data_IF_062044233493
#
_entry.id   IF_062044233493
#
_cell.length_a   1.000
_cell.length_b   1.000
_cell.length_c   1.000
_cell.angle_alpha   90.00
_cell.angle_beta   90.00
_cell.angle_gamma   90.00
#
_symmetry.space_group_name_H-M   'P 1'
#
loop_
_entity.id
_entity.type
_entity.pdbx_description
1 polymer ?
#
# COMPACT_ATOMS: atom_id res chain seq x y z
N UNK A 1 -12.26 11.96 24.51
CA UNK A 1 -10.97 11.99 25.04
C UNK A 1 -10.20 11.01 24.35
N UNK A 2 -8.63 11.37 24.20
CA UNK A 2 -7.48 10.66 23.31
C UNK A 2 -7.12 9.73 24.26
N UNK A 3 -7.58 8.69 24.89
CA UNK A 3 -7.05 7.75 25.95
C UNK A 3 -7.17 6.44 24.64
N UNK A 4 -6.48 5.63 25.56
CA UNK A 4 -6.25 4.49 25.14
C UNK A 4 -5.85 3.59 26.12
N UNK A 5 -6.53 2.83 26.33
CA UNK A 5 -6.48 1.45 27.88
C UNK A 5 -6.88 -0.01 27.35
N UNK A 6 -5.29 -0.05 27.36
CA UNK A 6 -5.47 -1.87 27.33
C UNK A 6 -5.68 -2.63 28.14
N UNK A 7 -6.44 -3.84 28.43
CA UNK A 7 -7.67 -4.53 29.43
C UNK A 7 -6.66 -5.40 29.79
N UNK A 8 -5.87 -5.86 28.86
CA UNK A 8 -4.81 -7.13 29.33
C UNK A 8 -3.19 -6.20 29.74
N UNK A 9 -2.69 -6.82 30.94
CA UNK A 9 -1.64 -6.43 31.47
C UNK A 9 -0.07 -6.64 30.45
N UNK A 10 -0.46 -8.04 29.69
CA UNK A 10 0.74 -8.71 28.86
C UNK A 10 0.66 -7.76 27.33
N UNK A 11 -0.59 -7.19 27.07
CA UNK A 11 -0.73 -6.41 25.86
C UNK A 11 0.13 -5.45 25.63
N UNK A 12 0.53 -5.07 24.10
CA UNK A 12 1.12 -4.39 23.51
C UNK A 12 0.58 -3.71 22.22
N UNK A 13 1.24 -2.33 22.04
CA UNK A 13 0.76 -1.96 20.89
C UNK A 13 1.55 -1.44 19.93
N UNK A 14 1.11 -2.59 18.66
CA UNK A 14 2.19 -2.23 17.70
C UNK A 14 1.45 -1.27 16.18
N UNK A 15 2.27 -0.04 16.09
CA UNK A 15 1.83 0.96 14.76
C UNK A 15 2.43 0.58 14.10
N UNK A 16 3.31 -0.56 13.41
CA UNK A 16 3.93 -0.78 12.20
C UNK A 16 3.06 -0.50 11.10
N UNK A 17 1.85 -1.28 11.06
CA UNK A 17 0.91 -1.43 10.08
C UNK A 17 0.18 0.07 9.73
N UNK A 18 1.03 1.09 10.68
CA UNK A 18 -0.18 2.66 10.11
C UNK A 18 1.43 3.57 10.31
N UNK A 19 2.35 3.61 11.22
CA UNK A 19 3.07 4.35 11.18
C UNK A 19 4.23 5.59 10.50
N UNK A 20 4.02 4.63 9.22
CA UNK A 20 4.75 5.44 8.02
C UNK A 20 3.72 5.73 7.14
N UNK A 21 3.10 5.88 6.96
CA UNK A 21 1.58 6.37 6.26
C UNK A 21 1.44 7.71 7.19
N UNK A 22 0.81 8.03 8.65
CA UNK A 22 0.79 8.85 9.33
C UNK A 22 2.49 9.57 9.37
N UNK A 23 3.89 9.10 9.53
CA UNK A 23 4.64 9.80 9.32
C UNK A 23 5.15 10.68 7.83
N UNK A 24 4.68 9.56 6.84
CA UNK A 24 4.46 10.58 5.68
C UNK A 24 3.49 11.89 5.40
N UNK A 25 2.27 11.94 5.64
CA UNK A 25 1.27 12.46 6.07
C UNK A 25 1.92 13.92 6.37
N UNK A 26 2.71 13.64 7.68
CA UNK A 26 3.25 14.97 8.72
C UNK A 26 4.08 15.52 7.65
N UNK A 27 5.22 15.04 7.55
CA UNK A 27 6.37 15.08 6.40
C UNK A 27 5.88 15.93 4.89
N UNK A 28 4.64 15.78 4.95
CA UNK A 28 4.44 16.45 3.56
C UNK A 28 3.44 17.81 3.79
N UNK A 29 2.86 17.74 5.24
CA UNK A 29 2.49 18.76 5.66
C UNK A 29 3.84 19.55 5.51
N UNK A 30 4.70 19.49 6.54
CA UNK A 30 6.09 20.15 6.99
C UNK A 30 6.34 20.81 5.99
N UNK A 31 7.12 20.25 4.68
CA UNK A 31 7.68 20.49 3.23
C UNK A 31 6.49 21.34 2.59
N UNK A 32 5.28 21.29 2.46
CA UNK A 32 4.10 22.46 2.16
C UNK A 32 4.22 23.73 3.04
N UNK A 33 4.48 23.66 4.37
CA UNK A 33 4.55 24.68 5.06
C UNK A 33 6.27 25.55 5.15
N UNK A 34 6.56 24.86 4.33
CA UNK A 34 8.07 25.43 3.85
C UNK A 34 7.92 25.82 2.24
N UNK A 35 7.13 25.93 1.74
CA UNK A 35 6.77 26.37 0.28
C UNK A 35 7.31 25.25 -0.72
N UNK A 36 6.90 24.21 -0.25
CA UNK A 36 7.99 22.91 -1.47
C UNK A 36 6.39 22.44 -1.94
N UNK A 37 6.00 22.51 -3.01
CA UNK A 37 5.24 22.31 -3.66
C UNK A 37 4.96 20.93 -4.91
N UNK A 38 6.58 20.41 -4.79
CA UNK A 38 6.53 19.42 -5.49
C UNK A 38 7.72 18.71 -5.01
N UNK A 39 7.32 17.29 -5.41
CA UNK A 39 8.31 16.36 -4.14
C UNK A 39 7.79 15.03 -4.34
N UNK A 40 8.86 13.88 -3.69
CA UNK A 40 7.98 12.15 -3.20
C UNK A 40 8.96 12.35 -2.05
N UNK A 41 7.92 11.85 -1.29
CA UNK A 41 8.46 11.25 -0.08
C UNK A 41 8.18 9.68 -0.54
N UNK A 42 9.24 8.77 0.58
CA UNK A 42 9.34 7.03 0.02
C UNK A 42 10.15 6.80 1.51
N UNK A 43 9.04 6.00 2.10
CA UNK A 43 9.22 5.36 2.91
C UNK A 43 9.59 3.65 3.54
N UNK A 44 10.26 3.47 2.30
CA UNK A 44 10.60 1.90 2.33
C UNK A 44 8.98 1.34 1.71
N UNK A 45 8.18 1.19 0.13
CA UNK A 45 6.98 0.49 -0.07
C UNK A 45 5.83 1.54 0.15
N UNK A 46 6.02 2.56 1.28
CA UNK A 46 5.35 3.72 1.25
C UNK A 46 5.86 4.89 0.58
N UNK A 47 4.92 5.29 -0.05
CA UNK A 47 5.38 7.07 -1.62
C UNK A 47 4.43 7.33 -1.56
N UNK A 48 4.70 8.71 -0.90
CA UNK A 48 3.73 9.73 -0.65
C UNK A 48 3.86 11.06 -2.13
N UNK A 49 3.05 11.69 -3.08
CA UNK A 49 3.32 12.57 -3.92
C UNK A 49 3.38 13.75 -3.59
N UNK A 50 3.91 14.93 -3.95
CA UNK A 50 3.88 16.60 -3.36
C UNK A 50 3.59 17.21 -4.46
N UNK A 51 2.33 17.65 -4.53
CA UNK A 51 1.82 17.97 -6.22
C UNK A 51 1.78 17.97 -7.38
N UNK A 52 2.86 17.89 -8.60
CA UNK A 52 2.78 17.94 -9.20
C UNK A 52 4.54 17.98 -9.88
N UNK A 53 4.71 17.41 -10.90
CA UNK A 53 6.55 17.83 -10.79
C UNK A 53 6.20 19.52 -12.24
N UNK A 54 7.35 19.56 -11.74
CA UNK A 54 7.91 21.62 -12.99
C UNK A 54 7.17 21.13 -13.77
N UNK A 55 7.56 20.32 -14.90
CA UNK A 55 6.79 20.25 -15.87
C UNK A 55 5.58 19.99 -15.97
N UNK A 56 3.95 20.34 -14.64
CA UNK A 56 2.73 19.83 -14.81
C UNK A 56 2.68 18.56 -14.85
N UNK A 57 3.66 17.95 -15.33
CA UNK A 57 3.07 15.70 -15.48
C UNK A 57 3.37 15.25 -14.00
N UNK A 58 1.97 14.33 -14.63
CA UNK A 58 1.98 13.43 -13.40
C UNK A 58 3.65 12.59 -12.87
N UNK A 59 3.64 12.02 -11.70
CA UNK A 59 4.64 11.15 -11.05
C UNK A 59 4.05 9.62 -11.10
N UNK A 60 5.20 9.22 -12.24
CA UNK A 60 5.12 7.79 -12.50
C UNK A 60 5.74 6.70 -11.48
N UNK A 61 4.70 5.84 -10.61
CA UNK A 61 5.48 4.88 -9.62
C UNK A 61 5.58 3.91 -9.99
N UNK A 62 6.21 3.26 -10.20
CA UNK A 62 5.72 1.71 -10.12
C UNK A 62 5.84 1.04 -9.24
N UNK A 63 4.95 -0.09 -9.43
CA UNK A 63 4.28 -1.08 -8.67
C UNK A 63 5.19 -2.56 -8.76
N UNK A 64 6.02 -2.73 -7.28
CA UNK A 64 6.78 -3.52 -8.09
C UNK A 64 6.70 -5.14 -8.25
N UNK A 65 7.23 -5.81 -9.25
CA UNK A 65 6.58 -7.15 -9.14
C UNK A 65 7.11 -7.80 -8.07
N UNK A 66 6.16 -9.45 -7.62
CA UNK A 66 6.26 -9.79 -6.45
C UNK A 66 7.56 -10.70 -6.32
N UNK A 67 8.12 -10.99 -5.51
CA UNK A 67 9.31 -11.41 -5.68
C UNK A 67 11.02 -10.98 -6.17
N UNK A 68 10.75 -10.05 -7.51
CA UNK A 68 11.71 -9.54 -7.77
C UNK A 68 12.90 -9.03 -6.88
N UNK A 69 14.14 -8.94 -7.15
CA UNK A 69 15.26 -8.99 -6.66
C UNK A 69 15.87 -7.78 -7.35
N UNK A 70 15.66 -7.72 -8.34
CA UNK A 70 16.42 -6.13 -9.61
C UNK A 70 15.41 -5.02 -9.55
N UNK A 71 14.27 -4.57 -8.83
CA UNK A 71 13.65 -3.54 -8.70
C UNK A 71 12.53 -3.37 -10.20
N UNK A 72 12.90 -5.13 -10.63
CA UNK A 72 11.27 -4.70 -11.76
C UNK A 72 10.06 -4.45 -11.63
N UNK A 73 9.15 -3.79 -12.03
CA UNK A 73 8.00 -3.47 -11.93
C UNK A 73 6.91 -4.46 -12.99
N UNK A 74 5.71 -4.68 -11.96
CA UNK A 74 5.10 -5.13 -13.26
C UNK A 74 3.91 -4.08 -13.52
N UNK A 75 3.74 -3.22 -12.83
CA UNK A 75 2.94 -1.89 -13.21
C UNK A 75 3.35 -0.94 -13.42
N UNK A 76 2.60 0.76 -13.69
CA UNK A 76 2.75 1.62 -13.24
C UNK A 76 2.21 2.50 -13.16
N UNK A 77 1.79 3.51 -12.01
CA UNK A 77 0.82 4.42 -12.02
C UNK A 77 1.37 5.53 -12.08
N UNK A 78 0.38 6.50 -13.01
CA UNK A 78 0.74 7.98 -13.13
C UNK A 78 -0.37 9.02 -11.92
N UNK A 79 0.27 9.59 -10.95
CA UNK A 79 -0.23 9.72 -9.87
C UNK A 79 0.11 11.64 -9.47
N UNK A 80 -0.74 12.47 -9.00
CA UNK A 80 -0.46 13.53 -8.31
C UNK A 80 -1.24 14.28 -6.97
N UNK A 81 -0.42 14.43 -6.16
CA UNK A 81 -0.68 14.90 -4.75
C UNK A 81 -1.08 13.71 -3.90
N UNK A 82 -0.68 12.54 -4.45
CA UNK A 82 -1.62 11.26 -3.81
C UNK A 82 -0.23 10.52 -3.42
N UNK A 83 -0.43 9.62 -2.52
CA UNK A 83 -0.06 8.32 -1.85
C UNK A 83 -0.23 7.08 -2.38
N UNK A 84 0.97 6.22 -2.64
CA UNK A 84 0.30 4.98 -2.98
C UNK A 84 1.59 4.37 -1.61
N UNK A 85 0.53 2.81 -1.13
CA UNK A 85 1.34 2.20 -0.18
C UNK A 85 0.72 0.61 -0.44
N UNK A 86 2.12 -0.41 -0.79
CA UNK A 86 1.71 -1.50 -0.97
C UNK A 86 2.34 -2.49 0.74
N UNK A 87 1.09 -3.38 0.67
CA UNK A 87 1.52 -4.87 1.41
C UNK A 87 1.87 -5.79 0.50
N UNK A 88 2.74 -6.23 0.59
CA UNK A 88 3.09 -7.42 0.12
C UNK A 88 3.77 -8.55 0.35
N UNK A 89 3.62 -10.20 0.70
CA UNK A 89 3.99 -11.08 1.42
C UNK A 89 5.32 -11.38 1.46
N UNK A 90 6.00 -10.33 -0.07
CA UNK A 90 7.86 -10.36 -0.31
C UNK A 90 8.46 -9.58 0.31
N UNK A 91 8.18 -8.78 1.07
CA UNK A 91 8.80 -8.11 1.88
C UNK A 91 9.16 -8.21 2.85
N UNK A 92 8.75 -9.46 3.74
CA UNK A 92 9.25 -9.78 4.91
C UNK A 92 8.76 -11.44 5.00
N UNK A 93 9.29 -12.52 4.60
CA UNK A 93 9.01 -13.97 4.80
C UNK A 93 10.46 -14.69 4.82
N UNK A 94 9.90 -16.39 4.77
CA UNK A 94 10.94 -17.16 4.44
C UNK A 94 9.86 -18.25 3.95
N UNK A 95 10.80 -19.35 4.00
CA UNK A 95 10.95 -20.24 3.32
C UNK A 95 10.93 -21.91 4.16
N UNK A 96 10.36 -22.06 4.53
CA UNK A 96 10.23 -23.63 5.12
C UNK A 96 9.73 -24.92 4.29
N UNK A 97 10.78 -25.90 3.84
CA UNK A 97 9.90 -27.14 2.91
C UNK A 97 9.04 -26.56 1.46
N UNK A 98 9.69 -25.20 1.15
CA UNK A 98 8.56 -24.65 -0.40
C UNK A 98 7.73 -23.78 0.40
N UNK A 99 7.16 -23.89 1.53
CA UNK A 99 5.77 -23.06 2.09
C UNK A 99 6.77 -21.74 2.52
N UNK A 100 5.48 -20.96 2.18
CA UNK A 100 5.88 -19.51 2.25
C UNK A 100 5.39 -18.98 4.14
N UNK A 101 5.91 -18.16 4.43
CA UNK A 101 5.92 -17.72 6.08
C UNK A 101 6.22 -16.19 5.65
N UNK A 102 5.02 -15.37 5.63
CA UNK A 102 4.95 -13.84 5.73
C UNK A 102 4.89 -13.43 6.43
N UNK A 103 4.92 -12.05 6.99
CA UNK A 103 4.47 -11.20 7.75
C UNK A 103 3.20 -11.10 8.41
N UNK A 104 2.09 -10.84 7.37
CA UNK A 104 0.67 -10.51 7.81
C UNK A 104 0.31 -11.61 7.87
N UNK A 105 0.01 -12.03 9.58
CA UNK A 105 -0.62 -12.63 10.10
C UNK A 105 -2.18 -12.51 10.31
N UNK A 106 -2.78 -14.20 10.41
CA UNK A 106 -3.87 -13.92 10.97
C UNK A 106 -4.14 -14.36 12.22
N UNK A 107 -4.62 -13.12 12.81
CA UNK A 107 -5.24 -12.35 14.20
C UNK A 107 -5.54 -14.26 14.92
N UNK A 108 -6.55 -15.08 14.33
CA UNK A 108 -6.96 -16.05 15.26
C UNK A 108 -6.66 -17.31 14.96
N UNK A 109 -5.36 -17.64 14.27
CA UNK A 109 -4.19 -18.47 14.20
C UNK A 109 -2.99 -18.79 14.28
N UNK A 110 -2.65 -17.33 14.06
CA UNK A 110 -1.23 -16.91 14.47
C UNK A 110 -0.40 -17.30 13.47
N UNK A 111 -0.88 -17.72 12.38
CA UNK A 111 -0.09 -18.19 11.13
C UNK A 111 -0.32 -17.27 9.70
N UNK A 112 0.65 -16.96 9.05
CA UNK A 112 0.54 -16.30 7.67
C UNK A 112 -1.12 -16.12 6.74
N UNK A 113 -2.06 -15.05 6.86
CA UNK A 113 -2.76 -15.37 5.71
C UNK A 113 -2.49 -16.24 4.40
N UNK A 114 -3.09 -17.18 4.08
CA UNK A 114 -3.16 -17.54 2.89
C UNK A 114 -4.67 -17.46 1.93
N UNK A 115 -4.39 -16.36 1.72
CA UNK A 115 -5.89 -16.30 0.02
C UNK A 115 -5.64 -15.72 -0.99
N UNK A 116 -4.48 -16.14 -1.46
CA UNK A 116 -4.43 -16.40 -3.33
C UNK A 116 -3.35 -14.86 -3.54
N UNK A 117 -3.09 -14.01 -2.74
CA UNK A 117 -2.96 -12.97 -3.09
C UNK A 117 -1.15 -12.71 -2.81
N UNK A 118 -0.43 -12.07 -3.36
CA UNK A 118 1.13 -11.40 -3.33
C UNK A 118 1.27 -9.87 -2.64
N UNK A 119 0.13 -9.14 -3.31
CA UNK A 119 0.61 -7.65 -2.90
C UNK A 119 -1.00 -6.67 -3.24
N UNK A 120 -1.08 -5.96 -2.04
CA UNK A 120 -2.20 -5.26 -2.16
C UNK A 120 -1.42 -3.61 -2.76
N UNK A 121 -1.91 -2.91 -3.08
CA UNK A 121 -1.16 -1.41 -3.49
C UNK A 121 -2.63 -0.62 -3.42
N UNK A 122 -2.61 0.44 -2.50
CA UNK A 122 -3.83 1.24 -1.94
C UNK A 122 -3.36 2.80 -2.52
N UNK A 123 -3.58 3.25 -3.40
CA UNK A 123 -3.90 5.02 -3.78
C UNK A 123 -4.74 5.92 -2.90
N UNK A 124 -4.45 6.48 -2.34
CA UNK A 124 -5.03 7.68 -1.77
C UNK A 124 -4.40 8.86 -1.64
N UNK A 125 -5.39 9.79 -0.93
CA UNK A 125 -5.34 10.80 -0.85
C UNK A 125 -4.23 11.19 0.51
N UNK A 126 -4.60 10.77 1.72
CA UNK A 126 -3.82 10.37 2.89
C UNK A 126 -3.23 8.51 3.00
N UNK A 127 -1.51 8.99 3.22
CA UNK A 127 -0.76 8.19 3.05
C UNK A 127 -1.62 6.94 4.61
N UNK A 128 -1.50 8.06 5.59
CA UNK A 128 -2.19 7.12 6.87
C UNK A 128 -3.32 6.24 6.75
N UNK A 129 -4.35 6.42 5.35
CA UNK A 129 -5.47 5.88 5.44
C UNK A 129 -4.89 4.27 4.45
N UNK A 130 -3.70 5.23 3.28
CA UNK A 130 -3.07 3.91 1.99
C UNK A 130 -2.27 2.94 3.12
N UNK A 131 -1.71 2.77 4.37
CA UNK A 131 -1.30 2.35 5.51
C UNK A 131 -1.77 1.27 5.79
N UNK A 132 -3.07 1.77 6.78
CA UNK A 132 -3.75 0.80 6.93
C UNK A 132 -4.97 -0.01 6.35
N UNK A 133 -5.35 0.40 4.83
CA UNK A 133 -6.17 0.06 4.38
C UNK A 133 -5.52 -1.40 3.44
N UNK A 134 -3.73 -1.41 2.90
CA UNK A 134 -3.59 -1.77 2.53
C UNK A 134 -2.62 -3.42 3.20
N UNK A 135 -2.75 -3.16 4.40
CA UNK A 135 -2.84 -4.29 5.29
C UNK A 135 -4.01 -4.58 5.24
N UNK A 136 -5.40 -4.34 5.28
CA UNK A 136 -7.03 -4.53 5.93
C UNK A 136 -7.00 -5.28 4.27
N UNK A 137 -7.19 -4.61 3.75
CA UNK A 137 -7.58 -5.19 2.14
C UNK A 137 -6.86 -6.71 1.96
N UNK A 138 -5.77 -6.87 2.33
CA UNK A 138 -4.81 -7.92 1.91
C UNK A 138 -5.37 -9.32 2.92
N UNK A 139 -5.69 -8.63 3.99
CA UNK A 139 -6.07 -9.95 5.03
C UNK A 139 -7.84 -10.12 4.80
N UNK A 140 -8.16 -9.07 4.17
CA UNK A 140 -10.04 -9.36 3.36
C UNK A 140 -10.01 -10.37 2.41
N UNK A 141 -9.10 -10.51 1.56
CA UNK A 141 -8.41 -10.92 0.26
C UNK A 141 -9.40 -10.18 -1.08
N UNK A 142 -9.43 -10.91 -2.24
CA UNK A 142 -9.67 -9.99 -3.29
C UNK A 142 -11.26 -9.52 -3.50
N UNK A 143 -12.00 -10.10 -3.25
CA UNK A 143 -13.38 -10.09 -3.29
C UNK A 143 -13.73 -9.09 -1.95
N UNK A 144 -14.02 -8.74 -1.10
CA UNK A 144 -14.29 -8.29 0.29
C UNK A 144 -12.94 -6.83 0.38
N UNK A 145 -11.87 -7.57 -0.22
CA UNK A 145 -11.12 -5.95 -0.24
C UNK A 145 -11.58 -5.08 -1.45
N UNK A 146 -11.80 -5.62 -2.87
CA UNK A 146 -12.29 -4.65 -3.63
C UNK A 146 -13.53 -4.14 -3.43
N UNK A 147 -14.57 -5.02 -2.60
CA UNK A 147 -15.66 -4.24 -2.43
C UNK A 147 -15.42 -3.41 -1.18
N UNK A 148 -14.71 -3.26 -0.19
CA UNK A 148 -14.50 -2.09 0.38
C UNK A 148 -13.41 -0.87 -0.29
N UNK A 149 -13.08 -1.18 -1.11
CA UNK A 149 -12.05 0.09 -1.60
C UNK A 149 -13.13 0.43 -2.74
N UNK A 150 -14.29 -0.24 -3.49
CA UNK A 150 -15.34 0.56 -3.97
C UNK A 150 -16.00 1.13 -3.27
N UNK A 151 -16.06 1.23 -1.98
CA UNK A 151 -17.13 2.12 -1.35
C UNK A 151 -16.23 2.97 -0.58
N UNK A 152 -15.03 2.97 -0.22
CA UNK A 152 -14.06 4.07 0.17
C UNK A 152 -14.15 5.44 -0.78
N UNK A 153 -14.04 6.29 -0.36
CA UNK A 153 -13.75 7.66 -1.14
C UNK A 153 -12.74 8.02 -1.52
N UNK A 154 -12.31 8.36 -2.57
CA UNK A 154 -11.27 9.08 -2.83
C UNK A 154 -9.63 7.71 -3.20
N UNK A 155 -9.95 6.83 -2.85
CA UNK A 155 -9.40 5.50 -2.92
C UNK A 155 -9.52 4.66 -3.97
N UNK A 156 -8.46 3.55 -4.69
CA UNK A 156 -8.16 2.93 -5.36
C UNK A 156 -7.47 2.05 -5.12
N UNK A 157 -7.64 0.84 -5.64
CA UNK A 157 -6.66 -0.42 -5.21
C UNK A 157 -5.77 -1.33 -6.44
N UNK A 158 -5.07 -1.61 -6.19
CA UNK A 158 -4.45 -2.92 -7.13
C UNK A 158 -3.91 -3.92 -6.30
N UNK A 159 -4.65 -4.67 -6.30
CA UNK A 159 -4.12 -6.59 -6.02
C UNK A 159 -3.43 -7.21 -7.05
N UNK A 160 -2.62 -8.28 -6.90
CA UNK A 160 -1.79 -9.09 -7.52
C UNK A 160 -1.80 -10.35 -6.96
N UNK A 161 -2.29 -10.95 -7.84
CA UNK A 161 -2.72 -12.46 -6.88
C UNK A 161 -1.42 -13.40 -7.28
N UNK A 162 -1.55 -14.96 -6.78
CA UNK A 162 -0.04 -15.82 -6.58
C UNK A 162 0.12 -16.39 -8.08
N UNK A 163 -0.83 -16.24 -8.57
CA UNK A 163 -0.48 -16.27 -10.36
C UNK A 163 0.02 -15.26 -10.48
N UNK A 164 -0.38 -14.06 -10.83
CA UNK A 164 0.13 -12.63 -10.97
C UNK A 164 -0.83 -11.88 -11.86
N UNK A 165 -1.82 -12.48 -11.49
CA UNK A 165 -2.70 -11.40 -12.22
C UNK A 165 -3.21 -10.38 -11.51
N UNK A 166 -3.22 -9.04 -11.97
CA UNK A 166 -3.77 -7.73 -11.88
C UNK A 166 -5.06 -7.65 -12.05
N UNK A 167 -5.70 -7.28 -11.14
CA UNK A 167 -7.20 -7.18 -9.76
C UNK A 167 -6.85 -5.57 -9.63
N UNK A 168 -8.19 -4.53 -10.49
CA UNK A 168 -8.20 -3.33 -10.27
C UNK A 168 -9.69 -2.35 -9.63
N UNK A 169 -9.31 -1.66 -9.09
CA UNK A 169 -10.98 -0.84 -8.50
C UNK A 169 -11.04 0.09 -9.64
N UNK A 170 -12.31 0.58 -9.71
CA UNK A 170 -12.91 1.39 -11.45
C UNK A 170 -12.35 2.49 -11.32
N UNK A 171 -11.34 2.89 -10.89
CA UNK A 171 -10.92 4.73 -10.76
C UNK A 171 -9.37 4.01 -11.76
N UNK A 172 -8.65 2.88 -11.82
CA UNK A 172 -7.72 2.49 -12.11
C UNK A 172 -7.73 2.51 -13.59
N UNK A 173 -7.02 2.66 -14.14
CA UNK A 173 -6.88 3.32 -16.01
C UNK A 173 -8.33 4.15 -16.73
N UNK A 174 -8.76 4.50 -15.53
CA UNK A 174 -9.55 5.59 -16.02
C UNK A 174 -8.88 7.31 -15.00
N UNK A 175 -9.72 6.97 -13.79
CA UNK A 175 -8.79 8.61 -13.60
C UNK A 175 -7.77 8.88 -12.99
N UNK A 176 -7.13 7.06 -12.57
CA UNK A 176 -5.64 7.01 -12.29
C UNK A 176 -5.21 6.36 -13.75
N UNK A 177 -4.52 6.79 -14.20
CA UNK A 177 -3.87 6.36 -15.76
C UNK A 177 -2.56 4.59 -15.01
N UNK A 178 -3.17 4.18 -15.38
CA UNK A 178 -1.95 2.63 -15.06
C UNK A 178 -1.44 2.09 -16.21
N UNK A 179 -0.39 1.61 -16.96
CA UNK A 179 0.17 1.22 -17.64
C UNK A 179 0.59 -0.72 -17.08
N UNK A 180 0.04 -1.08 -17.77
CA UNK A 180 0.88 -2.53 -17.32
C UNK A 180 1.96 -2.69 -17.79
N UNK A 181 3.22 -3.09 -17.47
CA UNK A 181 4.68 -3.35 -17.86
C UNK A 181 4.78 -5.15 -18.04
N UNK A 182 5.10 -5.23 -19.71
CA UNK A 182 5.50 -6.36 -20.19
C UNK A 182 6.32 -7.08 -19.10
N UNK A 183 6.01 -8.59 -18.86
CA UNK A 183 6.90 -9.75 -18.00
C UNK A 183 7.61 -10.41 -19.03
#
# INVERSE_FOLDING_TARGET
>A
GNHVMLTDSDAKLDLGGIAKGYIADRMKEYLNSKGITSGIINLGGNVMTIGEKADHSAYKVGIQKPFATDGTSIAAVEIKDKSIVSSGVYERYYRINGQLYHHILNPKTGYPIDNHLYEVTIISDRSVDGDALSTTCFALGLEDGMKLIENTPDTEAIFITDDAEIHTTSGIGGTIPMTVLNQ
#
